data_IF_189408895048
#
_entry.id   IF_189408895048
#
_cell.length_a   1.000
_cell.length_b   1.000
_cell.length_c   1.000
_cell.angle_alpha   90.00
_cell.angle_beta   90.00
_cell.angle_gamma   90.00
#
_symmetry.space_group_name_H-M   'P 1'
#
loop_
_entity.id
_entity.type
_entity.pdbx_description
1 polymer ?
#
# COMPACT_ATOMS: atom_id res chain seq x y z
N UNK A 1 -7.84 -22.27 25.14
CA UNK A 1 -6.49 -22.85 24.22
C UNK A 1 -5.32 -22.36 23.19
N UNK A 2 -5.98 -22.38 21.89
CA UNK A 2 -5.35 -21.66 20.62
C UNK A 2 -4.79 -20.25 21.57
N UNK A 3 -5.06 -19.09 22.18
CA UNK A 3 -3.89 -18.40 23.03
C UNK A 3 -3.01 -18.64 23.51
N UNK A 4 -3.46 -19.54 23.89
CA UNK A 4 -1.94 -19.88 25.38
C UNK A 4 -0.84 -21.13 24.63
N UNK A 5 -1.61 -21.37 23.27
CA UNK A 5 -0.54 -22.17 22.60
C UNK A 5 0.50 -21.24 21.66
N UNK A 6 -0.29 -20.28 21.03
CA UNK A 6 0.23 -19.11 20.43
C UNK A 6 1.48 -18.71 21.76
N UNK A 7 1.07 -18.24 23.07
CA UNK A 7 1.65 -17.26 23.63
C UNK A 7 3.01 -18.20 23.93
N UNK A 8 2.98 -19.76 24.38
CA UNK A 8 3.40 -20.85 24.89
C UNK A 8 5.02 -20.69 23.90
N UNK A 9 4.33 -20.66 21.90
CA UNK A 9 5.57 -20.58 21.31
C UNK A 9 6.46 -18.90 20.98
N UNK A 10 5.71 -18.38 21.45
CA UNK A 10 6.21 -16.76 21.70
C UNK A 10 7.55 -16.79 22.38
N UNK A 11 6.98 -17.34 23.90
CA UNK A 11 7.99 -17.40 24.80
C UNK A 11 8.83 -17.72 24.68
N UNK A 12 9.01 -19.10 23.65
CA UNK A 12 9.99 -20.05 23.45
C UNK A 12 10.87 -19.54 22.43
N UNK A 13 9.99 -18.78 21.24
CA UNK A 13 10.73 -17.47 20.43
C UNK A 13 11.46 -16.26 20.90
N UNK A 14 10.63 -15.77 21.93
CA UNK A 14 11.81 -14.45 22.75
C UNK A 14 12.79 -14.91 23.23
N UNK A 15 12.40 -15.87 24.37
CA UNK A 15 14.25 -17.18 24.44
C UNK A 15 15.41 -17.53 23.40
N UNK A 16 14.69 -18.06 22.25
CA UNK A 16 15.82 -18.11 21.40
C UNK A 16 16.79 -17.33 20.51
N UNK A 17 15.77 -16.11 19.90
CA UNK A 17 16.03 -14.95 19.71
C UNK A 17 16.43 -14.08 19.91
N UNK A 18 16.83 -14.34 21.71
CA UNK A 18 17.74 -13.32 22.28
C UNK A 18 19.24 -13.33 21.89
N UNK A 19 19.33 -12.03 21.76
CA UNK A 19 20.80 -11.48 21.29
C UNK A 19 21.27 -12.01 19.82
N UNK A 20 19.94 -12.36 19.11
CA UNK A 20 20.04 -12.47 17.48
C UNK A 20 20.09 -11.22 16.79
N UNK A 21 20.72 -10.63 15.88
CA UNK A 21 20.40 -9.69 15.20
C UNK A 21 20.17 -10.14 13.88
N UNK A 22 19.09 -9.54 13.30
CA UNK A 22 18.68 -10.10 11.36
C UNK A 22 19.26 -9.16 10.24
N UNK A 23 19.44 -9.76 9.35
CA UNK A 23 20.33 -9.10 8.27
C UNK A 23 19.20 -8.32 7.33
N UNK A 24 17.86 -8.53 7.46
CA UNK A 24 17.24 -8.28 6.58
C UNK A 24 15.72 -8.32 7.02
N UNK A 25 14.55 -7.69 6.17
CA UNK A 25 13.03 -7.71 7.01
C UNK A 25 12.67 -8.57 6.98
N UNK A 26 13.21 -9.55 6.14
CA UNK A 26 12.57 -10.97 5.71
C UNK A 26 12.42 -12.23 6.75
N UNK A 27 13.22 -11.68 7.81
CA UNK A 27 12.90 -12.82 9.22
C UNK A 27 12.87 -12.21 10.40
N UNK A 28 12.40 -12.65 11.28
CA UNK A 28 11.55 -11.97 12.47
C UNK A 28 12.69 -12.29 13.84
N UNK A 29 13.05 -11.36 14.00
CA UNK A 29 13.99 -10.80 15.93
C UNK A 29 13.03 -11.01 16.48
N UNK A 30 13.58 -10.61 17.59
CA UNK A 30 12.89 -10.00 18.82
C UNK A 30 11.58 -9.30 18.86
N UNK A 31 12.28 -8.17 18.16
CA UNK A 31 11.28 -7.07 17.98
C UNK A 31 10.04 -7.48 17.23
N UNK A 32 9.91 -8.65 16.29
CA UNK A 32 8.72 -9.14 15.94
C UNK A 32 7.80 -10.12 16.59
N UNK A 33 9.17 -10.54 17.72
CA UNK A 33 8.02 -11.71 18.78
C UNK A 33 7.18 -10.54 19.59
N UNK A 34 7.92 -9.42 20.31
CA UNK A 34 7.20 -8.87 20.62
C UNK A 34 5.94 -7.98 20.30
N UNK A 35 5.93 -7.51 18.76
CA UNK A 35 4.88 -7.39 18.12
C UNK A 35 3.87 -8.63 18.28
N UNK A 36 4.39 -9.59 18.23
CA UNK A 36 3.21 -10.61 17.78
C UNK A 36 2.37 -11.03 19.45
N UNK A 37 3.24 -10.84 20.14
CA UNK A 37 2.90 -10.63 21.60
C UNK A 37 1.67 -9.27 22.08
N UNK A 38 2.18 -8.58 21.48
CA UNK A 38 1.19 -7.56 21.38
C UNK A 38 -0.15 -7.80 21.03
N UNK A 39 -0.08 -8.36 19.41
CA UNK A 39 -1.19 -8.06 19.11
C UNK A 39 -2.19 -9.34 19.79
N UNK A 40 -1.52 -10.72 20.00
CA UNK A 40 -1.59 -11.31 20.98
C UNK A 40 -2.96 -11.20 22.01
N UNK A 41 -1.89 -10.56 22.87
CA UNK A 41 -2.55 -9.90 24.16
C UNK A 41 -3.47 -8.98 23.89
N UNK A 42 -3.27 -8.06 23.07
CA UNK A 42 -4.81 -7.30 22.55
C UNK A 42 -5.64 -7.25 22.55
N UNK A 43 -5.81 -8.88 21.25
CA UNK A 43 -7.15 -9.45 21.22
C UNK A 43 -7.43 -10.71 22.40
N UNK A 44 -6.78 -10.97 23.22
CA UNK A 44 -7.32 -10.90 24.58
C UNK A 44 -8.06 -10.21 25.44
N UNK A 45 -7.96 -9.14 25.22
CA UNK A 45 -7.90 -7.89 26.56
C UNK A 45 -7.90 -7.75 27.27
N UNK A 46 -6.11 -8.15 26.90
CA UNK A 46 -5.41 -7.99 28.18
C UNK A 46 -4.45 -6.98 27.83
N UNK A 47 -4.84 -5.55 28.19
CA UNK A 47 -4.22 -4.70 27.80
C UNK A 47 -3.09 -3.81 28.13
N UNK A 48 -2.94 -4.46 29.52
CA UNK A 48 -1.22 -4.57 30.27
C UNK A 48 -0.20 -5.16 29.45
N UNK A 49 -0.43 -6.17 29.18
CA UNK A 49 0.94 -6.94 28.73
C UNK A 49 1.07 -6.49 27.09
N UNK A 50 -0.74 -6.34 26.71
CA UNK A 50 -0.31 -5.16 24.91
C UNK A 50 0.73 -3.94 24.94
N UNK A 51 0.08 -3.38 25.90
CA UNK A 51 1.26 -1.73 26.06
C UNK A 51 2.51 -1.96 26.79
N UNK A 52 2.69 -2.89 27.17
CA UNK A 52 3.96 -3.52 27.46
C UNK A 52 5.35 -3.99 26.39
N UNK A 53 4.30 -5.04 25.43
CA UNK A 53 4.74 -5.66 24.20
C UNK A 53 4.67 -4.74 23.33
N UNK A 54 3.98 -3.79 22.90
CA UNK A 54 3.89 -2.95 22.08
C UNK A 54 4.83 -2.05 22.26
N UNK A 55 5.25 -1.47 23.01
CA UNK A 55 6.70 -0.68 23.56
C UNK A 55 7.46 -1.53 23.66
N UNK A 56 8.02 -2.37 24.01
CA UNK A 56 9.04 -3.60 23.59
C UNK A 56 9.63 -3.61 22.01
N UNK A 57 8.61 -3.43 21.28
CA UNK A 57 8.23 -3.88 19.85
C UNK A 57 8.98 -2.91 18.73
N UNK A 58 8.22 -1.89 19.56
CA UNK A 58 8.65 -0.36 18.60
C UNK A 58 10.05 -0.07 18.81
N UNK A 59 10.84 -0.22 19.77
CA UNK A 59 12.21 0.08 20.17
C UNK A 59 12.56 -0.07 19.04
N UNK A 60 14.02 1.12 18.46
CA UNK A 60 14.75 1.16 17.27
C UNK A 60 13.90 1.51 16.02
N UNK A 61 12.71 1.20 16.00
CA UNK A 61 11.93 1.54 14.90
C UNK A 61 11.23 3.51 15.01
N UNK A 62 11.36 4.00 13.69
CA UNK A 62 10.83 4.74 13.35
C UNK A 62 9.69 4.73 11.99
N UNK A 63 8.56 5.91 12.56
CA UNK A 63 7.67 6.01 11.78
C UNK A 63 7.83 6.68 10.24
N UNK A 64 7.49 6.22 9.34
CA UNK A 64 7.82 6.95 8.19
C UNK A 64 7.22 8.20 8.40
N UNK A 65 8.25 9.13 7.37
CA UNK A 65 8.16 10.83 7.12
C UNK A 65 6.51 11.09 5.94
N UNK A 66 6.25 12.08 6.09
CA UNK A 66 4.82 12.29 4.88
C UNK A 66 5.40 11.86 3.75
N UNK A 67 7.07 12.40 3.11
CA UNK A 67 7.24 12.49 2.33
C UNK A 67 7.79 10.32 1.49
N UNK A 68 8.22 9.76 2.71
CA UNK A 68 8.27 8.10 2.16
C UNK A 68 6.47 7.60 2.39
N UNK A 69 6.06 8.37 2.85
CA UNK A 69 4.63 7.69 2.98
C UNK A 69 3.77 7.60 1.49
N UNK A 70 4.15 9.16 1.11
CA UNK A 70 3.37 9.18 -0.13
C UNK A 70 4.51 9.38 -1.60
N UNK A 71 5.48 8.52 -1.81
CA UNK A 71 6.42 8.10 -2.50
C UNK A 71 5.87 7.56 -3.89
N UNK A 72 5.66 8.74 -4.98
CA UNK A 72 5.70 7.70 -6.16
C UNK A 72 6.51 6.68 -6.83
N UNK A 73 7.50 6.90 -6.35
CA UNK A 73 8.20 5.25 -7.01
C UNK A 73 8.88 4.48 -5.54
N UNK A 74 8.39 4.64 -4.27
CA UNK A 74 9.04 4.13 -3.35
C UNK A 74 7.63 3.41 -2.01
N UNK A 75 6.71 3.81 -3.14
CA UNK A 75 5.39 4.03 -2.08
C UNK A 75 4.79 2.58 -2.04
N UNK A 76 5.39 1.96 -0.78
CA UNK A 76 4.94 0.87 -0.19
C UNK A 76 5.61 -0.46 -1.21
N UNK A 77 6.73 -0.56 -1.62
CA UNK A 77 6.90 -1.25 -2.13
C UNK A 77 8.59 -1.62 -1.89
N UNK A 78 9.32 -1.32 -0.88
CA UNK A 78 10.46 -1.29 -0.49
C UNK A 78 10.64 -1.58 1.32
N UNK A 79 10.83 -2.53 2.06
CA UNK A 79 11.15 -2.14 3.50
C UNK A 79 12.18 -0.81 4.01
N UNK A 80 11.69 -0.69 5.09
CA UNK A 80 11.95 0.41 5.54
C UNK A 80 12.21 0.63 6.72
N UNK A 81 12.26 1.75 7.75
CA UNK A 81 13.05 1.73 9.05
C UNK A 81 11.62 1.64 9.96
N UNK A 82 10.30 1.46 9.27
CA UNK A 82 8.98 1.58 10.30
C UNK A 82 8.75 0.05 9.46
N UNK A 83 8.79 -0.45 9.01
CA UNK A 83 8.32 -1.94 8.68
C UNK A 83 9.49 -3.07 9.95
N UNK A 84 8.70 -3.53 10.20
CA UNK A 84 9.62 -4.70 11.42
C UNK A 84 9.13 -5.73 10.77
N UNK A 85 8.34 -6.65 10.17
CA UNK A 85 8.54 -7.83 9.26
C UNK A 85 7.80 -7.22 7.86
N UNK A 86 8.71 -7.94 6.78
CA UNK A 86 7.70 -8.06 5.30
C UNK A 86 8.61 -9.11 4.87
N UNK A 87 7.40 -9.45 3.22
CA UNK A 87 8.40 -10.78 2.34
C UNK A 87 8.53 -10.04 1.33
N UNK A 88 9.49 -10.40 0.29
CA UNK A 88 9.80 -9.94 -0.93
C UNK A 88 9.42 -11.03 -2.26
N UNK A 89 8.71 -10.53 -3.00
CA UNK A 89 8.58 -11.23 -4.29
C UNK A 89 9.68 -10.80 -5.26
N UNK A 90 10.44 -11.97 -5.62
CA UNK A 90 11.28 -12.39 -6.84
C UNK A 90 10.62 -12.86 -8.12
N UNK A 91 10.79 -12.73 -8.93
CA UNK A 91 10.37 -12.95 -10.38
C UNK A 91 10.43 -14.55 -10.25
N UNK A 92 10.91 -15.05 -9.72
CA UNK A 92 11.10 -16.72 -9.78
C UNK A 92 10.26 -17.46 -8.96
N UNK A 93 8.92 -16.52 -8.09
CA UNK A 93 8.03 -16.90 -7.25
C UNK A 93 6.84 -17.35 -8.13
N UNK A 94 6.58 -18.58 -7.64
CA UNK A 94 5.25 -18.88 -8.30
C UNK A 94 4.04 -17.79 -8.62
N UNK A 95 3.67 -16.98 -7.82
CA UNK A 95 2.78 -16.11 -7.80
C UNK A 95 3.41 -14.78 -8.80
N UNK A 96 4.61 -14.80 -9.13
CA UNK A 96 5.04 -13.95 -10.04
C UNK A 96 5.25 -14.50 -11.52
N UNK A 97 6.12 -15.22 -11.54
CA UNK A 97 6.30 -16.02 -13.10
C UNK A 97 5.13 -16.56 -13.44
N UNK A 98 3.83 -17.08 -12.57
CA UNK A 98 3.06 -18.20 -13.59
C UNK A 98 1.53 -17.23 -13.62
N UNK A 99 1.06 -17.11 -14.41
CA UNK A 99 -0.38 -16.97 -14.73
C UNK A 99 -0.11 -15.08 -15.15
N UNK A 100 0.87 -14.88 -15.38
CA UNK A 100 1.52 -13.83 -16.30
C UNK A 100 1.37 -12.58 -14.86
N UNK A 101 1.99 -12.91 -13.74
CA UNK A 101 1.94 -12.33 -12.38
C UNK A 101 1.25 -12.03 -11.50
N UNK A 102 -0.23 -12.30 -12.51
CA UNK A 102 -1.54 -12.14 -11.63
C UNK A 102 -2.12 -12.72 -10.47
N UNK A 103 -1.19 -13.53 -10.04
CA UNK A 103 -1.06 -14.21 -8.45
C UNK A 103 -0.82 -13.44 -7.07
N UNK A 104 0.09 -12.49 -7.96
CA UNK A 104 0.74 -11.62 -7.08
C UNK A 104 0.39 -10.51 -6.21
N UNK A 105 0.76 -9.69 -4.75
CA UNK A 105 0.58 -8.68 -4.55
C UNK A 105 0.30 -7.66 -5.41
N UNK A 106 1.45 -7.50 -5.95
CA UNK A 106 1.10 -6.43 -6.85
C UNK A 106 -0.07 -6.54 -7.80
N UNK A 107 -0.58 -7.27 -8.86
CA UNK A 107 -1.41 -7.49 -9.42
C UNK A 107 -2.87 -6.72 -8.33
N UNK A 108 -2.57 -6.97 -7.31
CA UNK A 108 -4.33 -6.77 -6.83
C UNK A 108 -4.14 -4.89 -6.11
N UNK A 109 -2.49 -4.63 -6.15
CA UNK A 109 -2.65 -3.38 -4.91
C UNK A 109 -2.14 -2.35 -5.94
N UNK A 110 -1.48 -2.15 -7.06
CA UNK A 110 -0.92 -1.46 -7.66
C UNK A 110 -2.13 -0.84 -9.05
N UNK A 111 -2.24 0.36 -9.11
CA UNK A 111 -3.66 0.82 -10.07
C UNK A 111 -2.97 1.52 -11.43
N UNK A 112 -1.25 1.67 -11.47
CA UNK A 112 -1.07 2.30 -12.48
C UNK A 112 0.13 1.50 -12.97
N UNK A 113 -0.06 0.07 -14.02
CA UNK A 113 0.53 -0.60 -14.43
C UNK A 113 0.05 -0.71 -15.65
N UNK A 114 1.16 -0.89 -16.74
CA UNK A 114 1.39 -0.57 -17.88
C UNK A 114 1.58 -1.70 -18.80
N UNK A 115 1.77 -2.65 -18.57
CA UNK A 115 1.85 -3.91 -19.14
C UNK A 115 1.02 -4.24 -19.71
N UNK A 116 -0.55 -4.42 -19.43
CA UNK A 116 -1.76 -4.35 -19.46
C UNK A 116 -2.27 -5.78 -18.65
N UNK A 117 -1.65 -6.02 -17.44
CA UNK A 117 -1.59 -6.94 -16.59
C UNK A 117 -2.62 -6.31 -15.46
N UNK A 118 -3.02 -7.44 -14.35
CA UNK A 118 -3.52 -7.31 -13.05
C UNK A 118 -4.88 -6.50 -12.99
N UNK A 119 -5.64 -6.96 -11.82
CA UNK A 119 -7.13 -6.94 -11.47
C UNK A 119 -6.79 -5.38 -11.14
N UNK A 120 -5.66 -4.48 -10.59
CA UNK A 120 -6.10 -3.67 -9.85
C UNK A 120 -5.71 -2.35 -10.89
N UNK A 121 -5.14 -2.26 -12.19
CA UNK A 121 -5.19 -1.44 -12.97
C UNK A 121 -5.40 -1.85 -14.34
N UNK A 122 -5.79 -3.00 -14.67
CA UNK A 122 -6.46 -3.65 -16.33
C UNK A 122 -7.63 -4.70 -16.17
N UNK A 123 -8.03 -5.47 -15.10
CA UNK A 123 -8.93 -6.75 -15.34
C UNK A 123 -9.79 -6.18 -14.53
N UNK A 124 -9.64 -5.87 -13.47
CA UNK A 124 -11.12 -5.85 -12.34
C UNK A 124 -11.02 -4.05 -11.87
N UNK A 125 -12.01 -3.99 -10.78
CA UNK A 125 -12.01 -2.55 -10.17
C UNK A 125 -10.87 -2.84 -8.82
N UNK A 126 -10.17 -1.59 -8.68
CA UNK A 126 -9.10 -1.41 -7.76
C UNK A 126 -10.08 -1.32 -6.31
N UNK A 127 -9.22 -0.86 -5.58
CA UNK A 127 -9.78 -0.44 -4.48
C UNK A 127 -10.02 0.48 -4.38
N UNK A 128 -11.15 0.99 -3.41
CA UNK A 128 -10.99 2.92 -3.23
C UNK A 128 -11.16 2.82 -0.99
N UNK A 129 -10.80 4.22 -1.17
CA UNK A 129 -11.29 4.43 0.17
C UNK A 129 -12.67 5.17 0.26
N UNK A 130 -13.96 4.18 1.39
CA UNK A 130 -14.74 5.23 1.86
C UNK A 130 -14.49 6.59 1.59
N UNK A 131 -15.75 7.20 1.18
CA UNK A 131 -15.67 8.61 0.82
C UNK A 131 -16.07 9.55 2.60
N UNK A 132 -16.82 9.17 2.91
CA UNK A 132 -16.90 9.59 4.27
C UNK A 132 -15.63 9.81 5.03
N UNK A 133 -14.92 8.55 5.30
CA UNK A 133 -13.09 8.44 5.88
C UNK A 133 -12.69 9.34 4.94
N UNK A 134 -12.08 9.65 4.05
CA UNK A 134 -11.58 10.45 3.20
C UNK A 134 -12.20 12.12 3.35
N UNK A 135 -13.35 12.48 3.58
CA UNK A 135 -13.90 13.71 3.26
C UNK A 135 -13.58 13.82 5.31
N UNK A 136 -13.63 13.01 5.93
CA UNK A 136 -13.03 13.10 7.66
C UNK A 136 -11.37 13.18 7.96
N UNK A 137 -10.81 13.35 7.09
CA UNK A 137 -9.36 12.96 6.70
C UNK A 137 -9.10 14.67 7.07
N UNK A 138 -8.46 15.04 7.89
CA UNK A 138 -7.78 16.37 7.81
C UNK A 138 -6.46 16.86 6.79
N UNK A 139 -6.68 18.24 6.07
CA UNK A 139 -5.66 18.45 4.84
C UNK A 139 -4.23 18.36 4.97
N UNK A 140 -4.20 18.32 6.34
CA UNK A 140 -2.74 18.50 7.40
C UNK A 140 -2.08 16.86 7.27
N UNK A 141 -3.20 15.81 7.18
CA UNK A 141 -2.62 14.62 7.29
C UNK A 141 -2.25 13.68 5.68
N UNK A 142 -0.96 13.33 5.24
CA UNK A 142 0.03 13.04 4.42
C UNK A 142 -0.77 12.56 3.91
N UNK A 143 -1.77 11.06 4.75
CA UNK A 143 -2.40 9.82 4.35
C UNK A 143 -3.38 10.14 3.33
N UNK A 144 -4.10 11.30 3.29
CA UNK A 144 -4.72 11.77 2.15
C UNK A 144 -4.21 11.96 0.92
N UNK A 145 -3.14 12.15 0.97
CA UNK A 145 -2.56 11.80 -0.71
C UNK A 145 -2.54 10.54 -0.87
N UNK A 146 -2.77 9.35 -0.41
CA UNK A 146 -2.60 8.27 -0.89
C UNK A 146 -4.21 8.21 -1.89
N UNK A 147 -4.84 8.93 -1.71
CA UNK A 147 -6.35 8.87 -2.61
C UNK A 147 -6.50 9.75 -3.48
N UNK A 148 -6.75 10.06 -4.59
CA UNK A 148 -7.57 10.32 -5.70
C UNK A 148 -8.41 11.23 -4.88
N UNK A 149 -8.66 12.42 -5.15
CA UNK A 149 -9.54 13.46 -4.77
C UNK A 149 -10.65 13.24 -5.44
N UNK A 150 -12.12 12.61 -4.69
CA UNK A 150 -13.61 12.52 -5.17
C UNK A 150 -13.88 13.68 -6.23
N UNK A 151 -13.18 15.35 -5.93
CA UNK A 151 -13.33 15.83 -6.99
C UNK A 151 -12.86 15.85 -8.26
N UNK A 152 -12.18 15.05 -8.70
CA UNK A 152 -11.88 15.02 -10.17
C UNK A 152 -13.35 14.23 -10.96
N UNK A 153 -14.06 13.18 -10.31
CA UNK A 153 -14.83 12.80 -11.13
C UNK A 153 -16.06 13.69 -11.93
N UNK A 154 -15.98 15.15 -11.01
CA UNK A 154 -16.32 16.40 -10.98
C UNK A 154 -16.47 17.45 -12.43
N UNK A 155 -14.90 17.25 -12.67
CA UNK A 155 -14.10 18.16 -13.57
C UNK A 155 -14.75 17.76 -15.17
N UNK A 156 -15.19 18.60 -15.59
CA UNK A 156 -16.01 18.62 -16.78
C UNK A 156 -15.62 19.86 -17.59
N UNK A 157 -15.87 19.99 -18.81
CA UNK A 157 -15.80 20.87 -19.71
C UNK A 157 -16.82 20.88 -21.25
N UNK A 158 -17.30 22.40 -21.49
CA UNK A 158 -18.68 22.39 -22.83
C UNK A 158 -17.66 21.93 -23.85
N UNK A 159 -18.18 21.65 -24.73
CA UNK A 159 -17.97 20.84 -26.10
C UNK A 159 -18.54 21.60 -26.93
N UNK A 160 -18.15 22.58 -28.38
CA UNK A 160 -19.48 22.49 -29.18
C UNK A 160 -19.15 21.13 -30.48
N UNK A 161 -20.47 20.98 -30.69
CA UNK A 161 -20.51 20.03 -32.18
C UNK A 161 -20.04 20.48 -33.09
N UNK A 162 -19.14 20.80 -34.02
CA UNK A 162 -19.20 21.07 -35.05
C UNK A 162 -19.87 21.15 -36.27
N UNK A 163 -20.99 20.20 -36.13
CA UNK A 163 -22.02 19.60 -37.09
C UNK A 163 -23.28 20.43 -36.80
N UNK A 164 -23.56 20.33 -35.48
CA UNK A 164 -24.64 20.47 -34.87
C UNK A 164 -25.39 21.94 -34.04
N UNK A 165 -23.92 22.73 -33.69
CA UNK A 165 -23.80 23.76 -33.07
C UNK A 165 -24.35 23.68 -31.34
N UNK A 166 -24.24 22.57 -31.48
CA UNK A 166 -25.25 21.93 -29.83
C UNK A 166 -23.72 21.87 -29.00
N UNK A 167 -23.91 22.46 -27.53
CA UNK A 167 -23.07 22.51 -26.18
C UNK A 167 -23.37 21.08 -25.95
N UNK A 168 -22.17 20.15 -25.23
CA UNK A 168 -21.96 18.95 -24.67
C UNK A 168 -21.40 19.12 -23.65
N UNK A 169 -21.86 18.73 -22.37
CA UNK A 169 -20.78 18.18 -21.58
C UNK A 169 -19.85 16.71 -21.31
N UNK A 170 -17.91 17.52 -21.10
CA UNK A 170 -17.62 15.80 -21.45
C UNK A 170 -16.71 16.09 -20.19
N UNK A 171 -15.88 15.08 -19.79
CA UNK A 171 -15.01 15.17 -19.06
C UNK A 171 -13.64 16.01 -19.32
N UNK A 172 -13.07 16.58 -18.20
CA UNK A 172 -12.18 17.78 -18.62
C UNK A 172 -10.67 16.91 -18.30
N UNK A 173 -10.40 15.77 -19.36
CA UNK A 173 -9.27 14.87 -19.40
C UNK A 173 -8.03 16.01 -18.82
N UNK A 174 -7.36 16.92 -19.48
CA UNK A 174 -6.12 18.43 -19.06
C UNK A 174 -6.29 18.30 -17.29
N UNK A 175 -7.35 18.85 -16.91
CA UNK A 175 -7.11 19.04 -15.61
C UNK A 175 -7.64 17.94 -14.97
N UNK A 176 -8.65 16.74 -15.22
CA UNK A 176 -8.46 15.27 -14.76
C UNK A 176 -6.47 14.92 -14.68
N UNK A 177 -5.96 14.82 -15.46
CA UNK A 177 -4.68 14.09 -15.59
C UNK A 177 -3.37 15.38 -14.30
N UNK A 178 -3.50 16.45 -14.95
CA UNK A 178 -3.16 17.76 -13.95
C UNK A 178 -3.58 17.39 -12.19
N UNK A 179 -4.76 16.79 -12.24
CA UNK A 179 -4.92 16.74 -10.36
C UNK A 179 -4.38 15.38 -10.07
N UNK A 180 -4.57 14.60 -10.84
CA UNK A 180 -3.76 13.06 -10.56
C UNK A 180 -2.15 13.10 -10.60
N UNK A 181 -1.50 14.04 -11.18
CA UNK A 181 -0.02 14.61 -10.77
C UNK A 181 0.46 14.28 -9.22
N UNK A 182 -0.94 14.49 -8.29
CA UNK A 182 -0.66 14.60 -6.88
C UNK A 182 -0.17 13.75 -6.05
N UNK A 183 -0.71 12.70 -6.71
CA UNK A 183 -1.00 11.14 -6.75
C UNK A 183 0.20 10.40 -7.24
N UNK A 184 0.89 9.99 -8.47
CA UNK A 184 1.83 9.56 -9.70
C UNK A 184 2.15 10.06 -10.28
N UNK A 185 3.18 9.77 -11.02
CA UNK A 185 3.84 10.10 -12.39
C UNK A 185 3.65 9.73 -13.42
N UNK A 186 2.75 8.47 -13.26
CA UNK A 186 1.79 8.37 -14.69
C UNK A 186 0.45 8.72 -14.33
N UNK A 187 -0.13 9.83 -14.38
CA UNK A 187 -1.32 10.01 -14.64
C UNK A 187 -2.26 9.71 -15.69
N UNK A 188 -1.71 9.16 -16.85
CA UNK A 188 -2.98 8.52 -18.07
C UNK A 188 -3.12 7.34 -17.05
N UNK A 189 -2.06 6.72 -16.28
CA UNK A 189 -2.38 5.13 -16.05
C UNK A 189 -3.39 5.16 -14.99
N UNK A 190 -2.97 5.73 -14.05
CA UNK A 190 -4.08 6.41 -12.55
C UNK A 190 -5.68 6.58 -13.67
N UNK A 191 -5.74 7.23 -14.31
CA UNK A 191 -7.01 7.94 -15.19
C UNK A 191 -7.36 7.20 -16.22
N UNK A 192 -6.73 5.83 -16.37
CA UNK A 192 -7.16 4.51 -16.93
C UNK A 192 -8.67 3.77 -16.25
N UNK A 193 -8.27 3.79 -15.00
CA UNK A 193 -8.89 2.96 -14.32
C UNK A 193 -10.57 3.28 -14.31
N UNK A 194 -11.03 2.67 -14.04
CA UNK A 194 -12.93 2.31 -13.65
C UNK A 194 -13.54 1.92 -12.10
N UNK A 195 -14.76 2.17 -12.04
CA UNK A 195 -15.90 2.94 -12.58
C UNK A 195 -15.22 4.55 -12.36
N UNK A 196 -14.85 4.97 -11.59
CA UNK A 196 -14.73 6.34 -11.32
C UNK A 196 -12.56 6.52 -10.71
N UNK A 197 -12.50 7.75 -10.18
CA UNK A 197 -11.11 8.63 -10.23
C UNK A 197 -11.44 8.16 -8.72
N UNK A 198 -12.44 9.05 -8.46
CA UNK A 198 -12.38 9.84 -7.13
C UNK A 198 -12.24 8.38 -5.73
N UNK A 199 -11.27 8.85 -4.10
CA UNK A 199 -11.05 7.86 -3.74
C UNK A 199 -10.09 6.62 -4.33
N UNK A 200 -9.84 6.72 -5.72
CA UNK A 200 -8.65 5.74 -5.92
C UNK A 200 -7.55 5.34 -4.65
N UNK A 201 -6.77 4.26 -4.58
CA UNK A 201 -5.76 3.67 -3.97
C UNK A 201 -4.97 4.18 -4.91
N UNK A 202 -3.64 5.40 -4.40
CA UNK A 202 -2.74 5.37 -5.30
C UNK A 202 -0.96 5.69 -4.03
N UNK A 203 -1.37 4.91 -3.51
CA UNK A 203 -0.34 4.12 -2.10
C UNK A 203 0.45 2.94 -2.45
N UNK A 204 0.29 2.37 -3.10
CA UNK A 204 1.28 0.99 -3.79
C UNK A 204 1.51 1.46 -4.85
N UNK A 205 3.07 1.16 -5.26
CA UNK A 205 3.45 1.92 -6.69
C UNK A 205 4.55 0.90 -6.99
N UNK A 206 4.40 -0.02 -7.98
CA UNK A 206 5.75 -0.71 -8.86
C UNK A 206 6.82 -0.50 -8.72
N UNK A 207 7.69 -1.76 -8.04
CA UNK A 207 9.00 -1.49 -8.15
C UNK A 207 9.63 -1.28 -9.30
N UNK A 208 10.98 -1.41 -9.16
CA UNK A 208 11.56 -1.03 -10.55
C UNK A 208 11.93 0.57 -11.11
N UNK A 209 10.76 1.31 -10.74
CA UNK A 209 10.67 2.69 -11.62
C UNK A 209 9.95 2.17 -13.19
N UNK A 210 10.47 2.84 -14.01
CA UNK A 210 9.57 3.35 -14.92
C UNK A 210 10.01 1.42 -16.19
N UNK A 211 10.70 0.88 -15.54
CA UNK A 211 10.35 -0.21 -16.25
C UNK A 211 9.80 -2.02 -15.45
N UNK A 212 9.47 -1.63 -14.13
CA UNK A 212 8.71 -2.06 -13.40
C UNK A 212 7.30 -1.43 -13.83
N UNK A 213 6.82 -0.59 -14.18
CA UNK A 213 5.42 0.14 -14.64
C UNK A 213 4.91 -0.44 -15.92
N UNK A 214 5.87 -0.62 -16.54
CA UNK A 214 5.70 -1.49 -17.86
C UNK A 214 6.01 -2.76 -18.14
N UNK A 215 6.09 -3.27 -17.01
CA UNK A 215 6.99 -4.74 -16.53
C UNK A 215 6.37 -5.46 -16.00
N UNK A 216 5.30 -6.08 -15.30
CA UNK A 216 5.03 -6.53 -13.78
C UNK A 216 5.71 -7.98 -13.27
N UNK A 217 6.91 -8.04 -14.26
CA UNK A 217 7.51 -9.16 -13.67
C UNK A 217 8.81 -8.68 -13.01
N UNK A 218 8.67 -7.37 -13.13
CA UNK A 218 9.98 -6.40 -12.51
C UNK A 218 9.26 -5.55 -11.28
N UNK A 219 8.12 -4.79 -11.70
CA UNK A 219 7.18 -3.91 -10.65
C UNK A 219 6.64 -4.74 -9.93
N UNK A 220 6.23 -6.08 -9.75
CA UNK A 220 5.74 -6.80 -8.59
C UNK A 220 6.61 -7.74 -8.03
N UNK A 221 7.89 -7.73 -8.19
CA UNK A 221 8.95 -7.87 -7.27
C UNK A 221 9.71 -7.07 -6.64
N UNK A 222 8.58 -7.08 -5.53
CA UNK A 222 8.38 -5.69 -4.16
C UNK A 222 8.48 -6.23 -2.70
N UNK A 223 8.92 -5.90 -1.94
CA UNK A 223 8.52 -5.56 -0.65
C UNK A 223 7.04 -5.30 -0.26
N UNK A 224 6.64 -6.46 0.13
CA UNK A 224 5.35 -6.24 1.57
C UNK A 224 5.52 -6.21 2.68
N UNK A 225 5.01 -5.68 3.50
CA UNK A 225 4.90 -4.96 5.05
C UNK A 225 3.85 -6.63 5.49
N UNK A 226 4.48 -6.99 6.70
CA UNK A 226 3.75 -8.05 7.48
C UNK A 226 3.29 -7.50 8.39
N UNK A 227 4.39 -6.45 9.39
CA UNK A 227 4.40 -6.02 10.52
C UNK A 227 5.00 -4.16 10.39
N UNK A 228 4.38 -3.35 11.25
CA UNK A 228 4.98 -2.40 10.94
C UNK A 228 4.87 -1.21 12.24
N UNK A 229 5.54 -0.76 12.76
CA UNK A 229 5.83 0.13 13.46
C UNK A 229 4.70 0.81 14.01
N UNK A 230 3.77 1.71 12.82
CA UNK A 230 2.67 2.76 13.65
C UNK A 230 1.57 1.79 14.06
N UNK A 231 1.63 -0.03 14.00
CA UNK A 231 0.60 -1.07 14.72
C UNK A 231 1.00 -1.09 16.45
N UNK A 232 1.64 -0.62 16.99
CA UNK A 232 2.56 -0.86 17.82
C UNK A 232 2.67 0.88 18.83
N UNK A 233 1.71 1.03 18.28
CA UNK A 233 1.59 2.91 19.38
C UNK A 233 0.43 3.21 19.29
#
# INVERSE_FOLDING_TARGET
EAFKFILEDLDKAEKYLTGYTRTTKYTADLSVVYGLKARTYLTMEDWQNAEKYAKLAQAGYTVMTAAQYTSHSEGFNKANDSWMLATHNVSTNTNIKDNDGDGSWGAKMTTEQGSGCGYGANYGYPFYIDRHLYETMPSTDCRKKCFVDFAVDTYTKKVTDPKTGKETEVMDTEKVLNALKANSDYPELLASNKPTLGGLNAKFKNAGGSAGVSNQYVGWCMDIPLMRVEEMK
#
